data_IF_309923096365
#
_entry.id   IF_309923096365
#
_cell.length_a   1.000
_cell.length_b   1.000
_cell.length_c   1.000
_cell.angle_alpha   90.00
_cell.angle_beta   90.00
_cell.angle_gamma   90.00
#
_symmetry.space_group_name_H-M   'P 1'
#
loop_
_entity.id
_entity.type
_entity.pdbx_description
1 polymer ?
#
# COMPACT_ATOMS: atom_id res chain seq x y z
N UNK A 1 76.77 14.17 -21.93
CA UNK A 1 75.40 14.48 -21.09
C UNK A 1 74.08 14.87 -21.22
N UNK A 2 73.22 14.05 -21.55
CA UNK A 2 71.62 14.30 -21.86
C UNK A 2 71.15 14.06 -20.72
N UNK A 3 70.04 15.45 -20.36
CA UNK A 3 68.95 15.89 -18.95
C UNK A 3 67.88 14.92 -19.86
N UNK A 4 67.33 14.07 -19.08
CA UNK A 4 65.79 13.49 -19.62
C UNK A 4 64.75 14.27 -18.53
N UNK A 5 63.76 15.26 -19.33
CA UNK A 5 63.11 15.65 -18.66
C UNK A 5 61.86 14.51 -18.07
N UNK A 6 61.56 14.59 -17.25
CA UNK A 6 60.57 13.91 -17.21
C UNK A 6 58.99 14.78 -16.93
N UNK A 7 57.99 14.27 -17.77
CA UNK A 7 56.25 14.73 -17.89
C UNK A 7 55.98 14.29 -16.62
N UNK A 8 55.51 14.54 -15.87
CA UNK A 8 54.26 14.71 -14.73
C UNK A 8 52.70 14.95 -15.54
N UNK A 9 51.87 13.89 -15.99
CA UNK A 9 50.94 13.39 -16.39
C UNK A 9 49.72 13.52 -14.93
N UNK A 10 49.34 14.98 -15.18
CA UNK A 10 48.17 14.99 -14.03
C UNK A 10 46.61 14.29 -14.20
N UNK A 11 46.82 13.08 -13.42
CA UNK A 11 44.92 12.65 -13.63
C UNK A 11 44.31 13.63 -13.07
N UNK A 12 43.34 13.99 -13.97
CA UNK A 12 41.70 14.92 -13.68
C UNK A 12 40.81 13.72 -12.90
N UNK A 13 40.84 13.12 -11.62
CA UNK A 13 39.53 12.92 -10.94
C UNK A 13 38.33 13.78 -11.36
N UNK A 14 37.23 13.11 -12.29
CA UNK A 14 35.88 13.22 -12.51
C UNK A 14 35.35 13.32 -11.09
N UNK A 15 34.76 14.18 -10.53
CA UNK A 15 34.15 13.81 -9.67
C UNK A 15 32.35 13.59 -10.55
N UNK A 16 32.47 12.30 -9.54
CA UNK A 16 30.78 11.50 -10.11
C UNK A 16 29.75 12.46 -9.67
N UNK A 17 29.01 13.16 -10.17
CA UNK A 17 27.69 13.76 -10.05
C UNK A 17 26.71 12.71 -9.36
N UNK A 18 26.60 12.28 -8.29
CA UNK A 18 25.64 11.55 -7.37
C UNK A 18 24.30 12.13 -7.48
N UNK A 19 23.22 12.07 -8.66
CA UNK A 19 21.87 12.82 -8.32
C UNK A 19 21.25 12.33 -7.01
N UNK A 20 20.69 13.06 -6.36
CA UNK A 20 20.36 12.51 -4.95
C UNK A 20 18.65 12.07 -5.71
N UNK A 21 18.56 10.77 -5.00
CA UNK A 21 16.92 10.11 -5.80
C UNK A 21 15.91 11.64 -5.23
N UNK A 22 15.20 11.52 -6.33
CA UNK A 22 13.63 12.28 -6.32
C UNK A 22 13.25 11.65 -5.45
N UNK A 23 13.41 12.03 -4.85
CA UNK A 23 11.35 11.86 -3.15
C UNK A 23 10.53 12.41 -3.81
N UNK A 24 9.59 12.08 -4.40
CA UNK A 24 8.41 12.59 -4.78
C UNK A 24 7.92 13.50 -4.06
N UNK A 25 7.92 14.78 -4.02
CA UNK A 25 6.97 15.68 -3.10
C UNK A 25 5.26 15.00 -2.78
N UNK A 26 5.63 14.87 -1.55
CA UNK A 26 3.89 14.18 -0.82
C UNK A 26 3.40 15.46 -1.44
N UNK A 27 1.89 14.70 -1.77
CA UNK A 27 0.79 15.47 -2.95
C UNK A 27 0.23 16.32 -1.92
N UNK A 28 0.77 17.64 -1.89
CA UNK A 28 -0.17 18.85 -1.07
C UNK A 28 -1.38 18.88 -1.71
N UNK A 29 -2.51 18.13 -1.42
CA UNK A 29 -3.86 18.62 -2.13
C UNK A 29 -4.19 19.76 -0.88
N UNK A 30 -4.27 21.21 -0.77
CA UNK A 30 -5.16 21.29 -0.23
C UNK A 30 -6.38 20.97 0.38
N UNK A 31 -6.71 20.63 1.73
CA UNK A 31 -7.57 20.06 1.90
C UNK A 31 -9.02 20.61 1.32
N UNK A 32 -9.43 20.02 0.75
CA UNK A 32 -11.50 20.58 0.63
C UNK A 32 -11.78 20.46 1.65
N UNK A 33 -12.00 22.03 2.60
CA UNK A 33 -13.15 22.13 3.40
C UNK A 33 -14.59 21.16 2.62
N UNK A 34 -14.65 20.58 3.08
CA UNK A 34 -15.93 19.42 2.75
C UNK A 34 -16.69 19.15 4.44
N UNK A 35 -17.63 19.55 4.61
CA UNK A 35 -18.40 19.16 5.58
C UNK A 35 -18.72 17.83 5.32
N UNK A 36 -17.88 17.30 6.78
CA UNK A 36 -18.40 15.72 7.11
C UNK A 36 -19.93 15.53 6.65
N UNK A 37 -19.71 14.42 6.38
CA UNK A 37 -20.87 13.45 6.59
C UNK A 37 -21.65 13.37 8.17
N UNK A 38 -22.94 13.28 7.86
CA UNK A 38 -23.99 12.57 9.14
C UNK A 38 -23.68 11.39 9.76
N UNK A 39 -24.11 10.64 10.65
CA UNK A 39 -23.90 9.26 11.27
C UNK A 39 -24.93 8.74 10.02
N UNK A 40 -26.36 9.00 10.07
CA UNK A 40 -26.87 8.26 9.09
C UNK A 40 -26.57 8.14 7.22
N UNK A 41 -25.75 9.05 6.90
CA UNK A 41 -25.29 9.46 5.68
C UNK A 41 -23.99 8.05 5.83
N UNK A 42 -23.07 8.16 7.04
CA UNK A 42 -22.00 6.74 6.67
C UNK A 42 -22.80 5.68 6.83
N UNK A 43 -23.82 5.22 7.77
CA UNK A 43 -24.77 4.38 7.56
C UNK A 43 -25.45 3.89 6.34
N UNK A 44 -25.78 4.65 5.87
CA UNK A 44 -26.34 4.60 4.25
C UNK A 44 -25.20 4.30 2.88
N UNK A 45 -24.30 5.13 3.25
CA UNK A 45 -23.48 4.44 2.57
C UNK A 45 -22.86 3.42 2.17
N UNK A 46 -22.41 2.85 3.29
CA UNK A 46 -21.72 1.89 3.89
C UNK A 46 -22.87 0.01 3.61
N UNK A 47 -24.09 0.19 3.75
CA UNK A 47 -25.43 -0.45 3.14
C UNK A 47 -25.41 -0.69 1.89
N UNK A 48 -25.15 0.58 0.74
CA UNK A 48 -25.35 0.27 0.11
C UNK A 48 -23.89 -0.33 -1.07
N UNK A 49 -22.29 -0.26 -0.41
CA UNK A 49 -21.40 -0.94 -0.95
C UNK A 49 -21.96 -2.24 -0.27
N UNK A 50 -22.55 -2.78 1.16
CA UNK A 50 -22.58 -4.10 1.44
C UNK A 50 -23.36 -4.69 0.36
N UNK A 51 -24.61 -3.81 0.15
CA UNK A 51 -25.63 -4.50 -0.84
C UNK A 51 -25.52 -4.65 -2.59
N UNK A 52 -24.12 -4.11 -2.82
CA UNK A 52 -23.28 -4.11 -4.40
C UNK A 52 -22.75 -5.31 -4.23
N UNK A 53 -21.92 -5.28 -3.24
CA UNK A 53 -20.52 -6.06 -2.90
C UNK A 53 -20.40 -6.95 -1.11
N UNK A 54 -21.34 -7.90 -1.23
CA UNK A 54 -21.71 -8.05 0.12
C UNK A 54 -19.72 -8.81 0.28
N UNK A 55 -19.10 -9.40 -0.06
CA UNK A 55 -18.05 -9.77 0.26
C UNK A 55 -16.56 -9.48 -0.24
N UNK A 56 -16.36 -8.18 -0.37
CA UNK A 56 -15.32 -7.63 -1.06
C UNK A 56 -13.61 -7.97 -1.05
N UNK A 57 -13.08 -8.43 -2.08
CA UNK A 57 -11.78 -8.91 -1.94
C UNK A 57 -11.00 -8.27 -2.08
N UNK A 58 -9.39 -8.58 -1.73
CA UNK A 58 -8.70 -7.73 -2.07
C UNK A 58 -8.16 -8.23 -3.33
N UNK A 59 -7.24 -7.84 -4.78
CA UNK A 59 -7.07 -8.03 -5.72
C UNK A 59 -5.23 -8.79 -5.52
N UNK A 60 -4.52 -8.77 -4.35
CA UNK A 60 -3.28 -9.66 -4.02
C UNK A 60 -3.48 -11.16 -3.91
N UNK A 61 -2.91 -11.80 -5.08
CA UNK A 61 -2.84 -13.17 -4.48
C UNK A 61 -1.75 -13.78 -3.79
N UNK A 62 -2.67 -14.39 -2.73
CA UNK A 62 -1.72 -15.19 -1.99
C UNK A 62 -1.85 -16.47 -1.32
N UNK A 63 -1.47 -17.20 -0.76
CA UNK A 63 -1.69 -18.62 -0.08
C UNK A 63 -1.46 -18.92 1.01
N UNK A 64 -1.15 -17.89 2.26
CA UNK A 64 -1.17 -18.01 3.29
C UNK A 64 -0.79 -16.48 3.97
N UNK A 65 -1.12 -16.60 5.05
CA UNK A 65 -0.95 -14.58 6.21
C UNK A 65 0.83 -14.36 5.69
N UNK A 66 1.73 -15.39 6.09
CA UNK A 66 3.46 -15.42 5.32
C UNK A 66 3.07 -14.56 3.65
N UNK A 67 2.48 -14.91 2.99
CA UNK A 67 3.11 -14.81 1.28
C UNK A 67 1.63 -13.72 1.37
N UNK A 68 0.81 -13.37 1.72
CA UNK A 68 -0.03 -12.31 1.85
C UNK A 68 1.30 -11.12 2.38
N UNK A 69 1.55 -11.00 3.69
CA UNK A 69 2.27 -10.34 4.00
C UNK A 69 3.79 -9.81 3.02
N UNK A 70 4.63 -11.01 2.11
CA UNK A 70 5.21 -10.40 1.24
C UNK A 70 4.62 -9.89 0.22
N UNK A 71 3.74 -10.34 -0.62
CA UNK A 71 3.10 -9.77 -1.59
C UNK A 71 2.70 -8.51 -1.43
N UNK A 72 1.80 -8.30 0.22
CA UNK A 72 2.14 -6.51 0.18
C UNK A 72 3.21 -5.80 0.48
N UNK A 73 4.11 -6.10 1.27
CA UNK A 73 5.28 -5.50 1.12
C UNK A 73 5.80 -5.03 -0.29
N UNK A 74 5.92 -6.27 -1.75
CA UNK A 74 6.30 -6.32 -2.91
C UNK A 74 5.26 -5.47 -3.56
N UNK A 75 3.80 -4.96 -3.45
CA UNK A 75 3.23 -4.01 -4.22
C UNK A 75 3.60 -2.55 -3.39
N UNK A 76 4.01 -2.02 -2.59
CA UNK A 76 4.82 -0.78 -2.33
C UNK A 76 4.99 0.01 -3.90
N UNK A 77 4.83 0.97 -4.31
CA UNK A 77 4.88 1.63 -5.61
C UNK A 77 5.12 0.82 -6.82
N UNK A 78 4.31 -0.82 -6.90
CA UNK A 78 4.15 -1.58 -7.96
C UNK A 78 2.51 -1.49 -7.85
N UNK A 79 1.96 -2.23 -9.30
CA UNK A 79 0.53 -2.28 -9.35
C UNK A 79 0.71 -4.20 -8.80
N UNK A 80 -0.85 -4.18 -8.34
CA UNK A 80 -1.43 -5.89 -8.17
C UNK A 80 -1.01 -6.14 -9.10
N UNK A 81 -1.10 -6.08 -10.22
CA UNK A 81 -1.61 -6.68 -11.57
C UNK A 81 0.32 -7.54 -11.70
N UNK A 82 1.24 -6.24 -11.78
CA UNK A 82 2.47 -6.61 -11.64
C UNK A 82 2.98 -7.56 -10.96
N UNK A 83 2.56 -7.20 -9.45
CA UNK A 83 2.76 -8.38 -7.95
C UNK A 83 2.38 -9.49 -8.46
N UNK A 84 1.34 -9.56 -8.66
CA UNK A 84 -0.03 -11.24 -9.42
C UNK A 84 1.09 -12.16 -10.17
N UNK A 85 1.86 -11.51 -11.07
CA UNK A 85 2.31 -12.20 -12.75
C UNK A 85 3.97 -12.46 -11.61
N UNK A 86 4.84 -11.18 -10.73
CA UNK A 86 5.96 -12.29 -10.65
C UNK A 86 5.79 -13.54 -9.36
N UNK A 87 4.79 -12.98 -8.11
CA UNK A 87 5.18 -13.98 -7.55
C UNK A 87 4.77 -15.36 -6.88
N UNK A 88 4.21 -15.74 -8.15
CA UNK A 88 3.95 -17.39 -8.36
C UNK A 88 5.00 -18.15 -8.71
N UNK A 89 6.26 -17.67 -9.05
CA UNK A 89 7.43 -18.36 -9.11
C UNK A 89 8.04 -18.76 -7.75
N UNK A 90 7.74 -17.40 -6.86
CA UNK A 90 8.22 -16.93 -5.59
C UNK A 90 7.57 -17.81 -4.79
N UNK A 91 6.32 -18.11 -5.00
CA UNK A 91 5.86 -18.82 -3.79
C UNK A 91 5.68 -20.33 -3.71
N UNK A 92 5.93 -20.64 -5.33
CA UNK A 92 6.38 -22.06 -5.32
C UNK A 92 7.71 -22.53 -4.56
N UNK A 93 8.14 -21.79 -4.51
CA UNK A 93 9.42 -21.89 -3.99
C UNK A 93 9.87 -21.49 -2.56
N UNK A 94 9.13 -20.59 -1.94
CA UNK A 94 9.12 -20.34 -1.00
C UNK A 94 7.95 -19.67 -0.43
N UNK A 95 7.06 -20.58 0.39
CA UNK A 95 5.39 -20.26 0.69
C UNK A 95 5.92 -19.90 2.12
N UNK A 96 6.96 -20.10 3.02
CA UNK A 96 7.06 -19.88 4.54
C UNK A 96 8.24 -19.20 4.45
N UNK A 97 8.38 -18.73 6.01
CA UNK A 97 9.24 -17.54 6.50
C UNK A 97 10.83 -18.28 6.58
N UNK A 98 10.85 -19.46 6.53
CA UNK A 98 11.91 -20.02 6.75
C UNK A 98 12.57 -20.80 5.31
N UNK A 99 11.92 -21.39 4.51
CA UNK A 99 12.13 -21.26 2.80
C UNK A 99 12.66 -19.93 2.25
N UNK A 100 11.77 -18.79 2.79
CA UNK A 100 12.51 -17.47 2.29
C UNK A 100 13.37 -17.19 2.60
N UNK A 101 14.11 -17.05 3.76
CA UNK A 101 15.18 -16.87 4.35
C UNK A 101 16.31 -17.52 3.68
N UNK A 102 16.17 -19.26 3.74
CA UNK A 102 17.03 -20.15 2.72
C UNK A 102 17.36 -19.84 1.49
N UNK A 103 16.26 -19.28 0.55
CA UNK A 103 16.37 -18.87 -0.73
C UNK A 103 17.18 -17.84 -1.00
N UNK A 104 17.44 -16.98 -0.06
CA UNK A 104 18.25 -15.63 -0.29
C UNK A 104 18.20 -14.70 -1.27
N UNK A 105 18.45 -13.59 -0.62
CA UNK A 105 18.22 -12.05 -1.67
C UNK A 105 18.83 -12.35 -2.89
N UNK A 106 19.79 -13.04 -3.39
CA UNK A 106 20.00 -13.02 -5.07
C UNK A 106 18.89 -13.82 -5.70
N UNK A 107 18.42 -14.76 -5.06
CA UNK A 107 17.28 -15.88 -5.31
C UNK A 107 16.22 -15.53 -5.59
N UNK A 108 15.74 -14.72 -4.70
CA UNK A 108 14.54 -13.35 -4.58
C UNK A 108 14.76 -12.45 -5.36
N UNK A 109 16.01 -11.70 -5.85
CA UNK A 109 16.07 -10.57 -6.76
C UNK A 109 15.79 -11.07 -7.59
N UNK A 110 16.11 -12.50 -8.55
CA UNK A 110 16.29 -12.54 -9.64
C UNK A 110 14.33 -13.16 -10.18
N UNK A 111 13.51 -13.57 -9.27
CA UNK A 111 12.37 -13.55 -9.23
C UNK A 111 11.53 -12.69 -9.37
N UNK A 112 11.59 -11.45 -8.54
CA UNK A 112 10.81 -10.40 -8.31
C UNK A 112 11.55 -9.39 -9.85
N UNK A 113 11.94 -9.29 -10.36
CA UNK A 113 13.09 -8.17 -11.00
C UNK A 113 12.28 -7.46 -11.75
N UNK A 114 10.96 -8.17 -12.58
CA UNK A 114 10.04 -7.39 -12.83
C UNK A 114 9.02 -6.22 -12.41
N UNK A 115 9.22 -6.38 -10.64
CA UNK A 115 9.05 -5.30 -9.93
C UNK A 115 9.77 -3.79 -9.69
N UNK A 116 9.12 -2.64 -9.62
CA UNK A 116 9.55 -1.78 -9.67
C UNK A 116 10.16 -1.88 -8.16
N UNK A 117 11.92 -1.01 -7.55
CA UNK A 117 12.43 -1.27 -6.57
C UNK A 117 12.72 -2.75 -5.99
N UNK A 118 13.23 -3.97 -7.14
CA UNK A 118 13.03 -5.00 -6.74
C UNK A 118 14.44 -5.30 -6.00
N UNK A 119 15.31 -4.45 -6.16
CA UNK A 119 16.61 -5.05 -5.30
C UNK A 119 16.30 -4.88 -3.68
N UNK A 120 15.93 -3.48 -3.17
CA UNK A 120 15.30 -3.20 -1.90
C UNK A 120 14.29 -3.77 -1.44
N UNK A 121 13.46 -4.44 -2.22
CA UNK A 121 12.56 -5.53 -1.96
C UNK A 121 12.46 -6.92 -1.71
N UNK A 122 13.61 -7.25 -2.28
CA UNK A 122 13.86 -8.60 -2.05
C UNK A 122 14.98 -8.60 -0.56
N UNK A 123 16.13 -7.83 -0.51
CA UNK A 123 16.58 -7.51 0.39
C UNK A 123 15.57 -7.74 1.74
N UNK A 124 14.29 -7.02 1.81
CA UNK A 124 13.43 -6.47 2.79
C UNK A 124 12.80 -7.59 2.86
N UNK A 125 12.34 -8.34 2.34
CA UNK A 125 11.56 -9.94 2.14
C UNK A 125 12.02 -10.78 2.94
N UNK A 126 13.84 -10.98 2.72
CA UNK A 126 14.55 -11.93 3.05
C UNK A 126 14.56 -11.54 4.54
N UNK A 127 15.34 -10.38 4.82
CA UNK A 127 15.38 -9.80 6.14
C UNK A 127 14.05 -10.07 7.20
N UNK A 128 12.73 -9.71 7.07
CA UNK A 128 11.81 -9.97 7.34
C UNK A 128 11.35 -11.38 7.38
N UNK A 129 11.48 -12.40 6.50
CA UNK A 129 11.49 -13.63 6.79
C UNK A 129 12.15 -13.91 8.14
N UNK A 130 13.51 -13.31 7.73
CA UNK A 130 14.59 -14.16 9.41
C UNK A 130 13.69 -13.53 10.26
N UNK A 131 13.76 -12.34 10.53
CA UNK A 131 13.27 -11.87 11.79
C UNK A 131 12.15 -12.34 12.07
N UNK A 132 11.35 -12.74 11.50
CA UNK A 132 9.80 -14.15 11.26
C UNK A 132 10.77 -15.15 12.11
N UNK A 133 11.52 -15.84 11.45
CA UNK A 133 11.79 -16.99 12.04
C UNK A 133 12.61 -17.07 13.29
N UNK A 134 13.38 -15.81 13.52
CA UNK A 134 14.22 -15.52 14.93
C UNK A 134 13.52 -15.20 16.17
N UNK A 135 12.17 -14.06 15.68
CA UNK A 135 11.79 -13.32 16.81
C UNK A 135 10.02 -13.96 16.69
N UNK A 136 9.62 -14.56 16.03
CA UNK A 136 8.03 -14.97 16.15
C UNK A 136 7.54 -16.11 15.54
N UNK A 137 8.91 -17.32 15.75
CA UNK A 137 8.99 -18.99 15.47
C UNK A 137 8.16 -19.47 14.27
N UNK A 138 8.73 -18.31 13.15
CA UNK A 138 8.00 -18.60 11.87
C UNK A 138 6.43 -18.31 11.46
N UNK A 139 6.02 -17.36 12.52
CA UNK A 139 4.66 -17.05 12.77
C UNK A 139 4.51 -15.38 11.99
N UNK A 140 3.13 -14.98 11.32
CA UNK A 140 3.29 -13.56 11.17
C UNK A 140 2.41 -12.99 12.45
N UNK A 141 2.96 -11.74 12.57
CA UNK A 141 2.59 -11.85 14.06
C UNK A 141 1.06 -10.72 13.99
N UNK A 142 0.30 -10.87 15.44
CA UNK A 142 -1.17 -10.09 15.36
C UNK A 142 -1.17 -8.89 15.72
N UNK A 143 0.28 -8.38 16.23
CA UNK A 143 -0.04 -7.08 17.05
C UNK A 143 0.60 -6.39 15.34
N UNK A 144 0.44 -5.17 15.49
CA UNK A 144 0.40 -3.95 14.19
C UNK A 144 1.99 -3.10 14.75
N UNK A 145 2.58 -3.24 16.03
CA UNK A 145 3.61 -2.71 16.79
C UNK A 145 4.98 -3.79 16.12
N UNK A 146 4.38 -5.38 16.16
CA UNK A 146 5.01 -6.21 15.53
C UNK A 146 5.82 -6.69 14.47
N UNK A 147 4.03 -5.89 13.52
CA UNK A 147 4.52 -5.72 12.31
C UNK A 147 5.34 -4.85 11.57
N UNK A 148 5.30 -3.79 12.00
CA UNK A 148 5.85 -2.32 11.83
C UNK A 148 7.09 -2.64 12.09
N UNK A 149 7.55 -3.23 12.85
CA UNK A 149 9.20 -3.63 13.11
C UNK A 149 10.11 -4.39 12.42
N UNK A 150 9.01 -5.10 11.23
CA UNK A 150 9.65 -5.78 10.15
C UNK A 150 10.42 -4.93 9.19
N UNK A 151 11.29 -5.40 7.98
CA UNK A 151 11.83 -4.35 7.42
C UNK A 151 11.14 -4.61 6.35
N UNK A 152 10.83 -2.98 5.50
CA UNK A 152 9.68 -3.06 4.48
C UNK A 152 8.03 -2.91 4.79
N UNK A 153 7.87 -2.76 6.12
CA UNK A 153 6.12 -3.19 6.76
C UNK A 153 6.21 -1.39 7.37
N UNK A 154 5.25 -0.73 7.00
CA UNK A 154 4.86 0.04 7.39
C UNK A 154 3.58 -0.24 7.70
N UNK A 155 2.44 1.29 8.33
CA UNK A 155 1.50 1.24 9.03
C UNK A 155 0.36 0.41 8.60
N UNK A 156 0.28 1.25 7.17
CA UNK A 156 -0.70 0.81 5.93
C UNK A 156 -0.36 -1.21 5.30
N UNK A 157 0.47 -1.16 5.57
CA UNK A 157 1.32 -2.57 4.88
C UNK A 157 0.47 -3.60 6.57
N UNK A 158 0.70 -3.37 7.46
CA UNK A 158 0.50 -3.76 9.08
C UNK A 158 -0.97 -3.93 9.13
N UNK A 159 -1.86 -2.56 8.43
CA UNK A 159 -3.29 -2.48 8.50
C UNK A 159 -4.14 -3.47 7.33
N UNK A 160 -3.22 -3.50 6.61
CA UNK A 160 -3.77 -4.59 5.48
C UNK A 160 -3.86 -6.01 5.76
N UNK A 161 -2.43 -6.58 6.45
CA UNK A 161 -2.03 -7.83 6.68
C UNK A 161 -2.99 -8.16 7.92
N UNK A 162 -3.65 -6.84 9.08
CA UNK A 162 -4.52 -7.61 10.15
C UNK A 162 -5.67 -7.89 9.32
N UNK A 163 -6.15 -6.95 8.60
CA UNK A 163 -7.30 -7.28 8.17
C UNK A 163 -8.06 -7.97 7.36
N UNK A 164 -6.56 -8.44 6.25
CA UNK A 164 -6.76 -9.49 5.50
C UNK A 164 -6.48 -10.78 5.86
N UNK A 165 -5.82 -11.00 7.08
CA UNK A 165 -5.42 -12.58 7.50
C UNK A 165 -5.73 -13.02 8.53
N UNK A 166 -6.05 -12.02 8.93
CA UNK A 166 -6.24 -12.29 10.44
C UNK A 166 -8.05 -11.40 10.85
N UNK A 167 -8.69 -11.00 10.26
CA UNK A 167 -9.81 -10.71 10.11
C UNK A 167 -10.08 -9.22 11.02
N UNK A 168 -8.92 -8.98 11.59
CA UNK A 168 -9.26 -7.16 12.36
C UNK A 168 -9.73 -6.36 11.69
N UNK A 169 -10.24 -5.31 11.90
CA UNK A 169 -11.37 -4.30 11.87
C UNK A 169 -10.64 -3.17 11.49
N UNK A 170 -9.53 -3.26 10.70
CA UNK A 170 -8.73 -2.24 10.39
C UNK A 170 -8.55 -1.61 9.40
N UNK A 171 -8.59 -0.12 8.74
CA UNK A 171 -8.65 0.50 7.84
C UNK A 171 -7.30 0.81 7.22
N UNK A 172 -6.75 0.51 6.03
CA UNK A 172 -5.58 0.74 5.36
C UNK A 172 -5.19 2.10 4.63
N UNK A 173 -5.13 3.09 5.28
CA UNK A 173 -5.40 4.27 3.58
C UNK A 173 -4.34 4.54 3.16
N UNK A 174 -4.54 4.30 2.15
CA UNK A 174 -3.57 4.35 0.57
C UNK A 174 -4.38 5.77 0.18
N UNK A 175 -3.91 6.09 -1.60
CA UNK A 175 -3.78 7.22 -2.25
C UNK A 175 -5.33 7.11 -2.84
N UNK A 176 -5.86 6.06 -2.77
CA UNK A 176 -7.41 5.83 -3.28
C UNK A 176 -8.44 5.88 -1.95
N UNK A 177 -8.32 5.63 -0.81
CA UNK A 177 -8.91 6.06 0.29
C UNK A 177 -8.63 7.04 0.74
N UNK A 178 -7.56 7.66 0.61
CA UNK A 178 -7.30 8.80 1.21
C UNK A 178 -8.11 9.85 0.27
N UNK A 179 -8.27 9.51 -1.30
CA UNK A 179 -8.95 10.34 -2.11
C UNK A 179 -10.84 10.36 -1.50
N UNK A 180 -10.89 9.35 -1.81
CA UNK A 180 -12.08 8.78 -1.40
C UNK A 180 -12.85 9.42 0.08
N UNK A 181 -12.14 9.35 1.10
CA UNK A 181 -12.24 9.97 2.35
C UNK A 181 -12.92 11.86 2.08
N UNK A 182 -11.66 12.48 1.59
CA UNK A 182 -11.82 13.83 1.57
C UNK A 182 -12.63 14.38 0.30
N UNK A 183 -13.26 13.38 -0.71
CA UNK A 183 -13.71 14.08 -2.01
C UNK A 183 -15.01 13.77 -1.52
N UNK A 184 -15.28 12.69 -0.98
CA UNK A 184 -17.05 12.63 -0.54
C UNK A 184 -17.54 13.43 1.09
N UNK A 185 -16.23 13.86 1.76
CA UNK A 185 -17.04 14.29 2.62
C UNK A 185 -16.99 13.14 3.89
N UNK A 186 -16.64 12.02 4.05
CA UNK A 186 -16.96 10.84 4.42
C UNK A 186 -15.91 10.74 5.96
N UNK A 187 -14.13 11.39 4.99
CA UNK A 187 -13.52 11.64 6.42
C UNK A 187 -12.20 12.57 5.72
N UNK A 188 -12.70 13.83 5.97
CA UNK A 188 -11.38 14.59 5.44
C UNK A 188 -10.79 14.92 6.27
N UNK A 189 -9.30 14.91 5.65
CA UNK A 189 -7.95 15.10 6.33
C UNK A 189 -6.96 15.39 5.88
N UNK A 190 -6.23 15.78 6.82
CA UNK A 190 -4.90 16.46 5.75
C UNK A 190 -3.59 15.85 5.30
N UNK A 191 -3.80 14.43 5.81
CA UNK A 191 -3.10 13.39 5.91
C UNK A 191 -3.72 11.82 5.94
N UNK A 192 -3.00 10.58 5.63
CA UNK A 192 -3.92 9.54 5.47
C UNK A 192 -3.82 9.12 7.26
N UNK A 193 -3.03 8.94 8.00
CA UNK A 193 -3.01 9.06 9.58
C UNK A 193 -4.56 9.50 9.75
N UNK A 194 -4.86 10.83 9.82
CA UNK A 194 -5.87 11.80 10.36
C UNK A 194 -7.33 10.90 9.36
N UNK A 195 -7.27 10.68 7.96
CA UNK A 195 -8.58 9.93 7.29
C UNK A 195 -8.70 8.72 8.25
N UNK A 196 -7.38 8.16 8.70
CA UNK A 196 -7.42 6.93 9.37
C UNK A 196 -8.54 6.37 10.73
N UNK A 197 -7.97 7.74 11.18
CA UNK A 197 -8.60 7.57 12.82
C UNK A 197 -9.98 8.25 12.22
N UNK A 198 -10.36 9.22 11.42
CA UNK A 198 -11.81 9.50 10.93
C UNK A 198 -12.94 7.72 10.56
N UNK A 199 -11.91 7.55 10.13
CA UNK A 199 -12.66 6.15 9.37
C UNK A 199 -13.37 5.63 10.73
N UNK A 200 -11.71 4.97 11.50
CA UNK A 200 -11.84 4.41 12.13
C UNK A 200 -13.42 4.51 13.31
N UNK A 201 -13.59 5.78 13.29
CA UNK A 201 -14.44 6.26 14.50
C UNK A 201 -15.58 6.25 13.18
N UNK A 202 -15.98 6.73 12.28
CA UNK A 202 -17.16 6.99 11.48
C UNK A 202 -17.57 5.46 10.84
N UNK A 203 -16.81 4.99 10.56
CA UNK A 203 -17.65 3.54 10.61
C UNK A 203 -18.25 2.94 11.36
N UNK A 204 -19.70 2.23 11.44
CA UNK A 204 -20.07 1.47 12.06
C UNK A 204 -19.28 0.00 12.06
N UNK A 205 -19.60 -0.72 13.24
CA UNK A 205 -18.84 -1.49 14.06
C UNK A 205 -18.68 -3.01 12.88
N UNK A 206 -20.48 -3.05 12.53
CA UNK A 206 -20.98 -3.95 11.80
C UNK A 206 -20.03 -4.37 10.11
N UNK A 207 -19.74 -2.88 9.73
CA UNK A 207 -19.03 -2.52 8.17
C UNK A 207 -17.60 -2.19 8.21
N UNK A 208 -17.24 -2.24 9.66
CA UNK A 208 -15.78 -2.14 9.49
C UNK A 208 -14.70 -2.89 9.10
N UNK A 209 -15.02 -4.67 9.11
CA UNK A 209 -14.33 -5.44 8.65
C UNK A 209 -13.95 -5.02 6.94
N UNK A 210 -14.73 -5.01 6.22
CA UNK A 210 -15.16 -4.82 4.64
C UNK A 210 -14.63 -3.62 4.20
N UNK A 211 -14.74 -2.40 5.40
CA UNK A 211 -14.79 -1.18 5.28
C UNK A 211 -13.69 -0.75 4.00
N UNK A 212 -12.46 -1.41 4.64
CA UNK A 212 -11.31 -0.97 3.64
C UNK A 212 -11.41 -1.58 2.13
N UNK A 213 -11.95 -2.56 1.75
CA UNK A 213 -12.49 -3.35 0.56
C UNK A 213 -13.38 -2.44 0.06
N UNK A 214 -14.49 -2.29 -0.03
CA UNK A 214 -14.88 -0.88 -0.61
C UNK A 214 -14.36 -0.01 -0.87
N UNK A 215 -13.81 0.93 -0.36
CA UNK A 215 -13.31 2.18 0.43
C UNK A 215 -12.09 2.39 -1.28
N UNK A 216 -11.54 1.23 -1.13
CA UNK A 216 -10.43 0.99 -2.48
C UNK A 216 -10.39 0.56 -3.46
N UNK A 217 -11.57 -0.22 -3.42
CA UNK A 217 -12.50 -0.55 -5.17
C UNK A 217 -12.63 0.29 -5.19
N UNK A 218 -13.93 0.87 -4.73
CA UNK A 218 -14.62 2.33 -5.08
C UNK A 218 -13.87 3.43 -5.31
N UNK A 219 -12.44 3.35 -4.61
CA UNK A 219 -11.52 4.58 -5.13
C UNK A 219 -10.65 4.51 -6.67
N UNK A 220 -10.60 2.75 -7.02
CA UNK A 220 -9.83 2.17 -7.65
C UNK A 220 -10.51 2.65 -9.01
N UNK A 221 -12.08 1.80 -9.22
CA UNK A 221 -12.88 2.07 -10.00
C UNK A 221 -13.95 2.85 -10.44
N UNK A 222 -14.41 3.58 -9.76
CA UNK A 222 -15.38 4.42 -9.45
C UNK A 222 -14.77 5.76 -9.47
N UNK A 223 -14.33 6.24 -7.78
CA UNK A 223 -14.09 7.33 -7.80
C UNK A 223 -12.03 7.92 -8.49
N UNK A 224 -11.55 7.68 -9.63
CA UNK A 224 -10.82 7.72 -10.24
C UNK A 224 -10.32 8.79 -9.87
N UNK A 225 -8.79 8.97 -10.03
CA UNK A 225 -8.21 10.21 -9.77
C UNK A 225 -8.72 11.54 -10.91
N UNK A 226 -8.49 10.94 -12.14
CA UNK A 226 -9.41 11.69 -13.14
C UNK A 226 -10.61 11.25 -13.79
N UNK A 227 -11.40 12.60 -14.02
CA UNK A 227 -12.37 11.41 -14.42
C UNK A 227 -13.34 10.70 -13.65
N UNK A 228 -13.93 10.78 -13.05
CA UNK A 228 -14.38 9.77 -11.79
C UNK A 228 -15.88 9.59 -12.47
N UNK A 229 -16.31 8.40 -11.94
CA UNK A 229 -17.45 7.98 -12.75
C UNK A 229 -18.82 7.98 -11.77
N UNK A 230 -18.85 9.72 -12.02
CA UNK A 230 -19.89 9.92 -10.80
C UNK A 230 -21.23 9.41 -11.27
N UNK A 231 -21.70 8.88 -12.50
CA UNK A 231 -23.07 8.60 -13.03
C UNK A 231 -23.29 7.46 -12.66
N UNK A 232 -21.91 6.60 -12.22
CA UNK A 232 -22.19 5.08 -11.85
C UNK A 232 -22.45 5.00 -10.29
N UNK A 233 -21.56 6.30 -9.35
CA UNK A 233 -21.25 6.43 -8.16
C UNK A 233 -22.62 6.54 -7.62
N UNK A 234 -22.58 4.75 -6.59
CA UNK A 234 -24.05 4.62 -5.95
C UNK A 234 -23.70 5.64 -4.57
N UNK A 235 -23.09 6.49 -3.84
CA UNK A 235 -22.89 7.54 -3.08
C UNK A 235 -23.34 9.04 -3.55
N UNK A 236 -23.88 9.09 -4.91
CA UNK A 236 -23.35 10.07 -5.48
C UNK A 236 -24.14 11.63 -4.87
N UNK A 237 -25.28 11.09 -4.37
CA UNK A 237 -26.15 12.01 -3.19
C UNK A 237 -25.43 12.79 -2.89
N UNK A 238 -24.98 11.40 -1.80
CA UNK A 238 -24.03 11.75 -0.67
C UNK A 238 -22.76 12.76 -0.24
N UNK A 239 -21.89 12.29 -1.85
CA UNK A 239 -20.99 12.93 -2.19
C UNK A 239 -21.28 14.52 -1.82
N UNK A 240 -20.05 15.34 -1.24
CA UNK A 240 -19.73 16.53 -0.87
C UNK A 240 -19.00 17.43 -1.74
N UNK A 241 -17.93 16.40 -2.96
CA UNK A 241 -17.22 17.20 -3.59
C UNK A 241 -17.88 17.75 -4.74
N UNK A 242 -17.24 19.62 -4.65
CA UNK A 242 -18.14 20.01 -5.44
C UNK A 242 -17.54 19.83 -7.68
N UNK A 243 -16.43 19.23 -7.38
CA UNK A 243 -16.39 18.61 -8.84
C UNK A 243 -17.30 17.31 -9.51
N UNK A 244 -18.12 16.69 -8.55
CA UNK A 244 -18.81 15.84 -8.99
C UNK A 244 -20.01 16.06 -10.74
N UNK A 245 -19.98 14.80 -11.44
CA UNK A 245 -20.60 15.48 -13.10
C UNK A 245 -21.96 15.07 -12.66
N UNK A 246 -22.46 14.75 -11.74
CA UNK A 246 -23.63 14.07 -11.83
C UNK A 246 -24.96 15.47 -11.07
N UNK A 247 -25.67 16.04 -11.66
CA UNK A 247 -26.91 16.93 -11.02
C UNK A 247 -27.22 16.59 -9.41
N UNK A 248 -27.24 17.45 -8.44
CA UNK A 248 -27.82 17.19 -6.95
C UNK A 248 -29.08 16.63 -7.73
#
# INVERSE_FOLDING_TARGET
MAKKSARKSAVKTRKGNVRKPLIAKPLSVKPLIVKPWTKAQIEEAFRRFQAANPEPKGELKHINPFTLLVAVVLSAQATDAGVNKATPALFALADTPEKMAALGEERVRELIKTIGLFRTKAKNVVELSRRLVAEHGGQVPRAREALEALPGVGRKTANVVLNIAFGEPTIAVDTHIFRVGNRTGLAPGKNPFEVEQKLEQAVPASYKLHAHHWLILHGRYTCVARKPLCEKCIIADLCRWPGKTVAA
#
